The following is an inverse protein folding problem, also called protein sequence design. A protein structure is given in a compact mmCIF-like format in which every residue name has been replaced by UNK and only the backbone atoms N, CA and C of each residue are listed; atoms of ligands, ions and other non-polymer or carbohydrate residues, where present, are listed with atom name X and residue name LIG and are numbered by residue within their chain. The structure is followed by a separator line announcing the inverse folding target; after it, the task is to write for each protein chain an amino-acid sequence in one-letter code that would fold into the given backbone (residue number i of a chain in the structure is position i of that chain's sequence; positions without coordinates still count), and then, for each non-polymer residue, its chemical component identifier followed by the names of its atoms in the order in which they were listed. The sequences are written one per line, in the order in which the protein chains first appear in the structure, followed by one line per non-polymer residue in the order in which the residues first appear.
data_IF_759536568733
#
_entry.id   IF_759536568733
#
_cell.length_a   1.000
_cell.length_b   1.000
_cell.length_c   1.000
_cell.angle_alpha   90.00
_cell.angle_beta   90.00
_cell.angle_gamma   90.00
#
_symmetry.space_group_name_H-M   'P 1'
#
loop_
_entity.id
_entity.type
_entity.pdbx_description
1 polymer ?
#
# COMPACT_ATOMS: atom_id res chain seq x y z
N UNK A 1 -14.70 1.67 -73.04
CA UNK A 1 -13.68 2.91 -72.65
C UNK A 1 -14.05 2.59 -70.97
N UNK A 2 -12.84 2.00 -70.98
CA UNK A 2 -12.43 1.33 -69.64
C UNK A 2 -11.80 2.43 -68.75
N UNK A 3 -12.23 2.55 -67.43
CA UNK A 3 -11.87 3.32 -66.34
C UNK A 3 -11.55 1.89 -64.67
N UNK A 4 -9.86 2.15 -64.84
CA UNK A 4 -9.49 0.99 -63.90
C UNK A 4 -9.46 1.35 -62.36
N UNK A 5 -10.04 0.39 -61.75
CA UNK A 5 -9.81 0.43 -60.18
C UNK A 5 -8.55 0.37 -60.26
N UNK A 6 -8.27 1.30 -59.07
CA UNK A 6 -7.10 1.82 -58.42
C UNK A 6 -7.14 0.74 -56.80
N UNK A 7 -6.72 -0.06 -56.67
CA UNK A 7 -6.51 -1.32 -55.77
C UNK A 7 -5.66 -0.59 -54.52
N UNK A 8 -6.08 0.14 -53.88
CA UNK A 8 -5.00 0.58 -52.45
C UNK A 8 -4.36 -0.25 -51.79
N UNK A 9 -3.03 -0.50 -51.31
CA UNK A 9 -2.78 -1.53 -50.44
C UNK A 9 -2.49 -0.87 -49.13
N UNK A 10 -3.35 -1.04 -48.71
CA UNK A 10 -2.68 -0.06 -47.29
C UNK A 10 -1.85 -0.84 -46.32
N UNK A 11 -0.43 -0.33 -46.46
CA UNK A 11 0.66 -0.46 -45.49
C UNK A 11 0.21 -0.80 -44.02
N UNK A 12 -0.07 -1.87 -43.14
CA UNK A 12 0.06 -1.55 -41.82
C UNK A 12 1.35 -1.21 -41.53
N UNK A 13 1.16 0.11 -40.81
CA UNK A 13 2.45 0.93 -40.36
C UNK A 13 2.66 -0.09 -38.54
N UNK A 14 2.85 -1.35 -38.33
CA UNK A 14 2.78 -1.69 -37.13
C UNK A 14 3.90 -0.69 -36.82
N UNK A 15 3.93 0.40 -36.14
CA UNK A 15 4.99 0.90 -34.79
C UNK A 15 5.32 0.10 -33.97
N UNK A 16 6.66 -0.32 -34.28
CA UNK A 16 7.52 -0.78 -33.17
C UNK A 16 8.07 0.08 -32.13
N UNK A 17 7.44 0.15 -31.02
CA UNK A 17 7.64 0.74 -30.09
C UNK A 17 8.45 -0.05 -29.56
N UNK A 18 9.65 0.43 -29.75
CA UNK A 18 10.86 0.28 -29.59
C UNK A 18 11.09 1.42 -27.88
N UNK A 19 10.58 0.52 -26.76
CA UNK A 19 11.16 1.19 -25.64
C UNK A 19 12.64 1.81 -25.93
N UNK A 20 12.25 3.30 -25.75
CA UNK A 20 13.53 4.15 -25.90
C UNK A 20 14.27 3.55 -23.92
N UNK A 21 15.77 3.44 -24.33
CA UNK A 21 16.19 2.64 -23.17
C UNK A 21 16.83 3.94 -22.06
N UNK A 22 14.88 4.24 -21.25
CA UNK A 22 15.65 5.06 -20.23
C UNK A 22 16.67 4.20 -19.31
N UNK A 23 17.45 4.94 -19.12
CA UNK A 23 18.63 4.68 -18.40
C UNK A 23 17.85 5.08 -16.85
N UNK A 24 16.70 4.26 -16.59
CA UNK A 24 16.32 4.36 -15.12
C UNK A 24 17.58 3.57 -14.33
N UNK A 25 17.93 5.06 -13.41
CA UNK A 25 18.88 5.07 -12.52
C UNK A 25 18.40 3.80 -10.90
N UNK A 26 19.14 3.11 -10.93
CA UNK A 26 19.16 2.10 -10.33
C UNK A 26 18.97 3.26 -8.64
N UNK A 27 17.82 2.40 -7.97
CA UNK A 27 17.44 3.04 -6.98
C UNK A 27 16.72 2.18 -6.00
N UNK A 28 17.50 2.14 -4.49
CA UNK A 28 16.93 1.29 -3.56
C UNK A 28 15.64 1.12 -3.36
N UNK A 29 14.81 0.85 -2.93
CA UNK A 29 13.35 0.10 -2.38
C UNK A 29 13.29 -0.48 -1.51
N UNK A 30 12.71 0.40 -0.61
CA UNK A 30 12.08 -0.61 0.72
C UNK A 30 10.44 -0.66 0.20
N UNK A 31 10.02 -2.09 0.14
CA UNK A 31 8.73 -2.75 0.71
C UNK A 31 8.38 -2.93 1.87
N UNK A 32 7.19 -2.49 2.23
CA UNK A 32 6.51 -2.49 3.22
C UNK A 32 5.34 -2.57 3.28
N UNK A 33 5.23 -4.62 3.22
CA UNK A 33 3.62 -4.95 3.14
C UNK A 33 3.28 -5.73 5.02
N UNK A 34 2.16 -4.68 5.20
CA UNK A 34 1.91 -5.02 6.88
C UNK A 34 0.25 -5.83 6.61
N UNK A 35 0.21 -6.72 7.25
CA UNK A 35 -1.51 -7.47 7.14
C UNK A 35 -1.08 -8.65 7.02
N UNK A 36 -2.04 -9.42 5.92
CA UNK A 36 -2.39 -10.99 5.78
C UNK A 36 -1.57 -11.15 4.67
N UNK A 37 -1.88 -12.40 3.95
CA UNK A 37 -1.21 -13.31 2.70
C UNK A 37 -1.73 -11.98 1.53
N UNK A 38 -2.45 -11.46 1.54
CA UNK A 38 -3.59 -10.73 0.81
C UNK A 38 -2.54 -9.56 0.53
N UNK A 39 -2.11 -8.94 1.70
CA UNK A 39 -1.28 -7.62 1.50
C UNK A 39 -0.14 -7.97 0.95
N UNK A 40 1.08 -9.17 1.26
CA UNK A 40 2.54 -9.73 1.11
C UNK A 40 1.83 -10.08 0.05
N UNK A 41 1.11 -10.91 -0.56
CA UNK A 41 1.85 -11.62 -2.14
C UNK A 41 1.76 -10.66 -3.00
N UNK A 42 0.80 -9.84 -3.12
CA UNK A 42 0.83 -8.66 -4.45
C UNK A 42 1.92 -8.13 -4.42
N UNK A 43 2.31 -7.48 -3.13
CA UNK A 43 3.39 -6.82 -3.15
C UNK A 43 4.81 -7.44 -3.22
N UNK A 44 5.23 -8.82 -3.22
CA UNK A 44 5.99 -9.83 -3.59
C UNK A 44 5.82 -9.58 -5.29
N UNK A 45 5.36 -9.92 -5.60
CA UNK A 45 4.61 -9.20 -7.43
C UNK A 45 5.54 -8.16 -7.84
N UNK A 46 4.80 -7.46 -7.18
CA UNK A 46 5.66 -5.85 -7.76
C UNK A 46 6.98 -5.79 -7.16
N UNK A 47 7.82 -6.10 -6.15
CA UNK A 47 9.22 -6.28 -5.84
C UNK A 47 10.01 -7.10 -7.00
N UNK A 48 9.49 -7.84 -7.01
CA UNK A 48 10.17 -8.89 -8.25
C UNK A 48 9.99 -8.01 -9.80
N UNK A 49 9.13 -7.49 -10.01
CA UNK A 49 9.27 -6.51 -10.86
C UNK A 49 9.76 -5.32 -10.89
N UNK A 50 10.09 -4.59 -9.63
CA UNK A 50 11.18 -3.88 -9.18
C UNK A 50 12.67 -4.47 -10.05
N UNK A 51 12.71 -5.32 -9.05
CA UNK A 51 14.42 -6.23 -9.37
C UNK A 51 14.57 -6.48 -10.60
N UNK A 52 13.55 -6.81 -11.15
CA UNK A 52 13.67 -7.14 -12.57
C UNK A 52 14.29 -5.76 -13.64
N UNK A 53 14.06 -4.67 -12.88
CA UNK A 53 14.09 -3.66 -14.07
C UNK A 53 15.55 -3.06 -13.15
N UNK A 54 16.48 -3.62 -12.08
CA UNK A 54 17.89 -3.54 -12.10
C UNK A 54 17.30 -2.56 -10.44
N UNK A 55 16.54 -2.39 -9.65
CA UNK A 55 16.64 -1.87 -8.63
C UNK A 55 16.51 -2.96 -7.17
N UNK A 56 16.92 -2.36 -5.95
CA UNK A 56 17.52 -2.72 -5.18
C UNK A 56 16.61 -2.83 -4.27
N UNK A 57 16.25 -4.22 -4.06
CA UNK A 57 14.62 -4.10 -2.83
C UNK A 57 14.90 -5.15 -1.72
N UNK A 58 14.45 -4.18 -0.59
CA UNK A 58 14.57 -4.55 0.78
C UNK A 58 12.98 -5.04 0.90
N UNK A 59 12.63 -5.72 1.42
CA UNK A 59 11.20 -6.38 1.75
C UNK A 59 10.92 -6.43 3.72
N UNK A 60 9.61 -5.69 4.10
CA UNK A 60 9.71 -5.43 5.46
C UNK A 60 8.34 -5.98 5.44
N UNK A 61 8.28 -7.25 6.38
CA UNK A 61 6.98 -7.70 6.99
C UNK A 61 6.50 -9.13 7.64
N UNK A 62 5.97 -9.06 8.27
CA UNK A 62 5.80 -10.05 9.28
C UNK A 62 6.27 -11.37 9.42
N UNK A 63 6.86 -11.91 10.66
CA UNK A 63 7.86 -13.13 10.55
C UNK A 63 7.12 -14.61 9.89
N UNK A 64 6.01 -14.52 9.76
CA UNK A 64 5.57 -15.88 8.92
C UNK A 64 5.92 -15.79 7.19
N UNK A 65 6.23 -14.56 7.17
CA UNK A 65 6.67 -14.64 5.71
C UNK A 65 7.94 -14.23 4.93
N UNK A 66 8.73 -14.49 6.17
CA UNK A 66 9.89 -14.60 5.66
C UNK A 66 10.72 -15.25 4.97
N UNK A 67 9.94 -16.41 4.65
CA UNK A 67 10.25 -18.01 3.57
C UNK A 67 10.04 -17.71 2.25
N UNK A 68 9.12 -16.70 2.24
CA UNK A 68 8.45 -16.55 0.91
C UNK A 68 9.34 -15.26 0.47
N UNK A 69 9.40 -14.18 0.91
CA UNK A 69 10.53 -13.12 1.20
C UNK A 69 11.88 -14.02 0.46
N UNK A 70 12.59 -14.52 1.46
CA UNK A 70 13.60 -14.91 1.04
C UNK A 70 13.83 -15.95 0.00
N UNK A 71 12.50 -16.54 -0.59
CA UNK A 71 12.64 -17.58 -2.13
C UNK A 71 12.41 -16.50 -2.79
N UNK A 72 11.82 -15.41 -2.79
CA UNK A 72 11.75 -14.30 -3.93
C UNK A 72 13.19 -13.47 -4.21
N UNK A 73 14.42 -14.45 -3.23
CA UNK A 73 16.08 -13.09 -3.50
C UNK A 73 15.71 -12.00 -2.93
N UNK A 74 14.78 -11.83 -2.16
CA UNK A 74 14.93 -10.45 -1.14
C UNK A 74 15.31 -10.72 0.38
N UNK A 75 16.28 -9.24 0.30
CA UNK A 75 16.73 -9.38 1.83
C UNK A 75 15.23 -9.03 2.75
N UNK A 76 14.84 -10.11 3.92
CA UNK A 76 14.26 -9.84 4.71
C UNK A 76 14.44 -9.02 6.17
N UNK A 77 12.99 -8.02 5.99
CA UNK A 77 13.24 -7.25 7.42
C UNK A 77 12.26 -7.49 8.30
N UNK A 78 12.08 -8.11 9.31
CA UNK A 78 11.00 -8.11 10.62
C UNK A 78 9.80 -6.80 11.01
N UNK A 79 8.77 -6.86 10.86
CA UNK A 79 7.65 -6.18 11.71
C UNK A 79 7.25 -6.38 12.59
N UNK A 80 7.17 -6.25 13.39
CA UNK A 80 6.77 -6.85 14.75
C UNK A 80 7.29 -7.94 15.27
N UNK A 81 6.86 -9.19 16.12
CA UNK A 81 7.21 -10.01 16.60
C UNK A 81 6.66 -11.62 16.08
N UNK A 82 7.02 -12.76 15.67
CA UNK A 82 6.15 -13.85 15.47
C UNK A 82 5.40 -13.98 16.20
N UNK A 83 5.27 -13.78 17.61
CA UNK A 83 4.01 -14.12 18.89
C UNK A 83 3.01 -13.07 18.79
N UNK A 84 3.85 -11.93 18.68
CA UNK A 84 2.36 -10.60 18.53
C UNK A 84 1.35 -11.43 17.07
N UNK A 85 1.84 -11.17 16.46
CA UNK A 85 1.14 -11.90 14.80
C UNK A 85 0.75 -12.61 15.23
N UNK A 86 1.56 -14.02 16.02
CA UNK A 86 0.60 -15.11 15.99
C UNK A 86 -0.98 -15.13 16.57
N UNK A 87 -0.90 -14.02 17.86
CA UNK A 87 -1.55 -13.36 18.79
C UNK A 87 -2.97 -12.30 18.47
N UNK A 88 -2.30 -12.00 17.69
CA UNK A 88 -3.28 -10.87 16.50
C UNK A 88 -3.89 -12.04 15.79
N UNK A 89 -3.88 -13.24 14.98
CA UNK A 89 -4.28 -13.97 14.13
C UNK A 89 -5.06 -15.14 14.40
N UNK A 90 -4.97 -15.22 16.14
CA UNK A 90 -6.02 -16.09 16.80
C UNK A 90 -6.98 -15.41 17.40
N UNK A 91 -7.01 -14.19 17.85
CA UNK A 91 -8.09 -13.79 18.44
C UNK A 91 -9.30 -13.22 17.30
N UNK A 92 -10.66 -13.84 18.11
CA UNK A 92 -11.85 -13.86 17.32
C UNK A 92 -12.08 -12.44 16.90
N UNK A 93 -11.52 -11.49 17.86
CA UNK A 93 -12.26 -9.95 17.13
C UNK A 93 -12.13 -9.42 16.30
N UNK A 94 -10.42 -10.14 16.01
CA UNK A 94 -10.29 -9.81 14.61
C UNK A 94 -11.09 -10.35 13.38
N UNK A 95 -11.93 -11.30 13.59
CA UNK A 95 -12.63 -11.83 12.56
C UNK A 95 -13.79 -11.21 12.47
N UNK A 96 -14.40 -10.65 13.75
CA UNK A 96 -15.94 -10.16 13.99
C UNK A 96 -15.69 -8.78 13.20
N UNK A 97 -17.02 -8.07 12.27
CA UNK A 97 -16.98 -6.73 11.20
C UNK A 97 -17.06 -5.38 12.33
N UNK A 98 -17.34 -5.80 13.96
CA UNK A 98 -17.42 -4.93 14.60
C UNK A 98 -16.81 -4.33 15.16
N UNK A 99 -15.47 -5.44 15.34
CA UNK A 99 -14.30 -5.31 16.55
C UNK A 99 -12.97 -5.28 15.52
N UNK A 100 -13.05 -5.99 14.35
CA UNK A 100 -11.99 -6.23 13.12
C UNK A 100 -11.25 -4.60 13.39
N UNK A 101 -11.85 -3.54 12.91
CA UNK A 101 -10.80 -2.57 12.40
C UNK A 101 -10.40 -2.01 13.86
N UNK A 102 -10.68 -2.23 15.01
CA UNK A 102 -10.17 -1.37 16.27
C UNK A 102 -9.35 -2.74 16.68
N UNK A 103 -9.33 -4.02 16.50
CA UNK A 103 -8.12 -4.72 16.84
C UNK A 103 -7.51 -4.67 16.36
N UNK A 104 -7.18 -4.57 14.65
CA UNK A 104 -6.15 -4.71 14.04
C UNK A 104 -5.47 -3.69 14.06
N UNK A 105 -6.16 -2.06 14.28
CA UNK A 105 -5.21 -0.73 14.35
C UNK A 105 -4.53 -0.87 15.90
N UNK A 106 -5.02 -1.91 17.31
CA UNK A 106 -4.39 -2.19 18.51
C UNK A 106 -3.10 -3.38 18.58
N UNK A 107 -2.90 -3.98 17.10
CA UNK A 107 -1.96 -4.27 16.71
C UNK A 107 -1.05 -3.97 16.05
N UNK A 108 -1.19 -2.61 15.13
CA UNK A 108 -0.54 -1.79 14.09
C UNK A 108 0.21 -0.87 14.95
N UNK A 109 -0.72 -0.09 16.40
CA UNK A 109 -0.07 1.07 16.50
C UNK A 109 1.50 0.77 17.42
N UNK A 110 1.24 -0.27 18.14
CA UNK A 110 2.83 -0.93 19.02
C UNK A 110 4.09 -0.46 17.66
N UNK A 111 3.97 -0.98 16.82
CA UNK A 111 4.97 -1.39 15.43
C UNK A 111 5.41 0.25 14.55
N UNK A 112 4.28 1.12 15.14
CA UNK A 112 4.73 2.62 14.31
C UNK A 112 6.13 3.17 14.65
N UNK A 113 6.39 3.26 15.36
CA UNK A 113 7.53 3.45 15.89
C UNK A 113 8.99 3.07 15.48
N UNK A 114 9.01 1.48 16.09
CA UNK A 114 10.24 0.72 16.01
C UNK A 114 9.99 0.70 14.73
N UNK A 115 9.34 0.29 13.85
CA UNK A 115 9.44 0.11 12.75
C UNK A 115 9.70 1.23 11.47
N UNK A 116 9.43 2.57 12.09
CA UNK A 116 9.98 4.28 11.89
C UNK A 116 11.30 4.19 11.63
N UNK A 117 11.60 4.04 12.95
CA UNK A 117 13.53 3.51 12.92
C UNK A 117 13.93 2.64 12.33
N UNK A 118 13.62 1.44 12.08
CA UNK A 118 13.86 0.77 11.26
C UNK A 118 14.53 1.17 9.62
N UNK A 119 13.06 2.16 9.08
CA UNK A 119 12.66 2.06 7.68
C UNK A 119 14.08 3.26 7.81
N UNK A 120 13.87 4.38 8.74
CA UNK A 120 14.99 5.64 9.05
C UNK A 120 16.49 5.13 8.99
N UNK A 121 16.55 3.80 9.64
CA UNK A 121 18.44 3.48 9.49
C UNK A 121 19.02 2.77 8.02
N UNK A 122 17.54 1.90 7.56
CA UNK A 122 17.83 1.49 6.63
C UNK A 122 17.43 2.46 4.94
N UNK A 123 16.94 3.58 5.25
CA UNK A 123 16.79 4.39 3.90
C UNK A 123 18.28 5.39 3.96
N UNK A 124 18.43 5.98 3.07
CA UNK A 124 19.21 6.65 2.07
C UNK A 124 18.54 7.72 1.20
N UNK A 125 18.86 8.96 1.10
CA UNK A 125 18.10 9.95 -0.07
C UNK A 125 17.68 9.71 -1.24
N UNK A 126 18.44 8.98 -2.00
CA UNK A 126 17.45 8.01 -2.91
C UNK A 126 16.51 7.06 -2.69
N UNK A 127 16.67 6.32 -1.34
CA UNK A 127 15.34 5.21 -1.16
C UNK A 127 14.10 5.72 -1.61
N UNK A 128 13.49 4.74 -2.08
CA UNK A 128 11.94 5.15 -2.18
C UNK A 128 11.42 3.93 -1.38
N UNK A 129 10.40 4.51 -0.83
CA UNK A 129 9.12 3.32 -0.18
C UNK A 129 8.06 3.21 -0.65
N UNK A 130 7.87 2.22 -0.74
CA UNK A 130 6.36 1.29 -1.02
C UNK A 130 5.88 0.93 -0.19
N UNK A 131 4.48 1.15 0.13
CA UNK A 131 3.80 0.39 1.30
C UNK A 131 2.05 0.53 0.90
N UNK A 132 1.85 -0.95 1.90
CA UNK A 132 0.44 -0.95 1.56
C UNK A 132 -0.46 -0.15 2.61
N UNK A 133 -1.67 -0.09 2.17
CA UNK A 133 -2.22 0.98 3.89
C UNK A 133 -2.07 0.98 4.88
N UNK A 134 -1.61 -0.04 5.52
CA UNK A 134 -1.07 -0.23 6.82
C UNK A 134 0.40 0.46 7.50
N UNK A 135 1.42 0.81 6.29
CA UNK A 135 2.62 1.22 6.18
C UNK A 135 2.44 2.38 6.73
N UNK A 136 2.11 3.16 7.79
CA UNK A 136 1.48 3.80 8.29
C UNK A 136 3.23 4.84 8.49
N UNK A 137 4.23 4.24 9.33
CA UNK A 137 5.58 4.32 9.57
C UNK A 137 6.00 4.88 8.02
N UNK A 138 6.26 4.12 7.08
CA UNK A 138 6.39 4.92 5.89
C UNK A 138 6.08 5.79 5.00
N UNK A 139 4.62 6.15 5.79
CA UNK A 139 4.07 7.48 5.63
C UNK A 139 4.64 8.60 6.64
N UNK A 140 4.93 8.56 7.59
CA UNK A 140 5.79 9.09 8.59
C UNK A 140 7.07 9.59 8.62
N UNK A 141 7.73 8.38 7.74
CA UNK A 141 9.01 9.30 6.93
C UNK A 141 8.75 10.19 5.99
N UNK A 142 7.62 9.90 4.49
CA UNK A 142 7.65 11.23 4.08
C UNK A 142 7.22 12.43 4.69
N UNK A 143 6.08 12.42 5.72
CA UNK A 143 5.99 13.42 6.58
C UNK A 143 7.21 14.17 7.14
N UNK A 144 8.28 13.62 7.86
CA UNK A 144 9.12 13.84 8.57
C UNK A 144 9.89 14.22 7.79
N UNK A 145 10.80 13.78 6.54
CA UNK A 145 11.92 13.97 5.94
C UNK A 145 11.73 13.89 4.35
N UNK A 146 10.59 14.06 4.35
CA UNK A 146 10.19 14.43 2.43
C UNK A 146 10.39 13.34 1.62
N UNK A 147 10.56 11.42 2.59
CA UNK A 147 10.64 10.60 1.72
C UNK A 147 9.84 10.21 0.59
N UNK A 148 10.36 9.65 -0.45
CA UNK A 148 9.59 9.21 -1.68
C UNK A 148 8.89 8.07 -1.14
N UNK A 149 7.16 8.25 -1.23
CA UNK A 149 6.55 7.18 -0.94
C UNK A 149 5.25 6.95 -1.50
N UNK A 150 5.21 5.76 -2.33
CA UNK A 150 4.22 5.12 -3.09
C UNK A 150 3.61 4.04 -1.96
N UNK A 151 2.02 4.54 -1.75
CA UNK A 151 1.16 3.63 -1.40
C UNK A 151 0.14 2.68 -2.57
N UNK A 152 0.40 1.63 -2.08
CA UNK A 152 -0.26 0.16 -3.15
C UNK A 152 -1.36 -0.17 -2.49
N UNK A 153 -2.73 0.21 -2.98
CA UNK A 153 -3.41 0.00 -2.03
C UNK A 153 -4.00 -1.55 -3.36
N UNK A 154 -4.19 -2.57 -2.29
CA UNK A 154 -4.43 -4.21 -2.91
C UNK A 154 -5.69 -4.69 -2.57
N UNK A 155 -7.04 -4.12 -2.30
CA UNK A 155 -8.74 -3.63 -2.12
C UNK A 155 -9.30 -2.43 -2.75
N UNK A 156 -10.26 -2.44 -3.80
CA UNK A 156 -10.76 -0.79 -3.89
C UNK A 156 -11.37 -0.70 -2.68
N UNK A 157 -12.04 -1.64 -1.79
CA UNK A 157 -12.46 -0.41 -0.56
C UNK A 157 -11.90 -0.10 0.13
N UNK A 158 -10.66 0.26 0.35
CA UNK A 158 -9.99 1.32 0.96
C UNK A 158 -9.65 2.53 0.26
N UNK A 159 -10.01 2.41 -1.45
CA UNK A 159 -10.10 3.67 -1.79
C UNK A 159 -11.94 4.45 -1.28
N UNK A 160 -11.35 5.42 -0.46
CA UNK A 160 -12.50 6.40 0.11
C UNK A 160 -12.98 7.51 -1.39
N UNK A 161 -13.74 6.97 -1.96
CA UNK A 161 -14.50 7.43 -3.21
C UNK A 161 -16.04 7.97 -3.46
N UNK A 162 -16.41 8.94 -3.20
CA UNK A 162 -17.79 10.00 -3.14
C UNK A 162 -18.62 9.05 -4.70
N UNK A 163 -17.56 8.75 -5.37
CA UNK A 163 -17.69 8.76 -6.73
C UNK A 163 -18.75 6.94 -6.93
N UNK A 164 -17.74 6.35 -6.05
CA UNK A 164 -18.77 5.00 -5.71
C UNK A 164 -17.53 4.58 -4.08
N UNK A 165 -18.98 5.03 -3.11
CA UNK A 165 -18.86 4.58 -2.05
C UNK A 165 -18.17 3.00 -1.73
N UNK A 166 -17.57 2.74 -0.73
CA UNK A 166 -17.24 1.31 -0.62
C UNK A 166 -18.16 0.86 0.04
N UNK A 167 -19.17 -0.27 -0.16
CA UNK A 167 -20.19 -1.19 0.33
C UNK A 167 -19.64 -1.90 1.40
N UNK A 168 -20.46 -1.84 2.82
CA UNK A 168 -19.71 -2.37 3.88
C UNK A 168 -21.20 -3.16 4.54
N UNK A 169 -21.54 -4.52 4.77
CA UNK A 169 -22.51 -4.82 5.13
C UNK A 169 -23.58 -4.08 5.97
N UNK A 170 -22.95 -3.45 6.91
CA UNK A 170 -24.19 -2.17 8.00
C UNK A 170 -24.11 -1.34 7.32
N UNK A 171 -22.95 -0.37 6.68
CA UNK A 171 -22.89 0.89 6.07
C UNK A 171 -23.02 0.59 4.74
N UNK A 172 -23.99 0.91 4.31
CA UNK A 172 -24.09 1.28 2.48
C UNK A 172 -24.72 2.38 2.56
N UNK A 173 -23.73 3.36 1.51
CA UNK A 173 -23.96 5.05 1.04
C UNK A 173 -25.06 4.63 -0.13
N UNK A 174 -26.39 4.80 0.10
CA UNK A 174 -27.31 4.75 -1.15
C UNK A 174 -26.40 5.41 -2.62
N UNK A 175 -26.55 4.45 -3.57
CA UNK A 175 -26.09 5.10 -5.08
C UNK A 175 -26.56 6.25 -5.16
N UNK A 176 -27.89 6.33 -5.38
CA UNK A 176 -28.49 7.12 -5.66
C UNK A 176 -28.64 8.72 -5.16
N UNK A 177 -27.71 9.14 -3.89
CA UNK A 177 -27.34 10.20 -3.19
C UNK A 177 -27.00 11.09 -3.94
N UNK A 178 -26.71 12.67 -3.91
CA UNK A 178 -26.23 13.71 -4.40
C UNK A 178 -24.82 13.59 -3.87
N UNK A 179 -23.48 13.73 -5.30
CA UNK A 179 -22.24 13.18 -4.77
C UNK A 179 -21.73 14.14 -3.07
N UNK A 180 -22.37 15.49 -3.08
CA UNK A 180 -21.85 15.86 -2.32
C UNK A 180 -22.54 15.86 -0.61
N UNK A 181 -23.98 14.81 -0.94
CA UNK A 181 -24.29 14.20 0.18
C UNK A 181 -23.27 13.03 0.66
N UNK A 182 -23.00 12.47 -0.33
CA UNK A 182 -22.06 11.23 -0.39
C UNK A 182 -20.87 11.41 0.21
N UNK A 183 -20.14 13.07 -0.21
CA UNK A 183 -18.41 13.33 0.21
C UNK A 183 -19.22 13.21 1.77
N UNK A 184 -19.91 14.16 2.29
CA UNK A 184 -20.46 14.29 3.80
C UNK A 184 -20.11 13.33 4.94
N UNK A 185 -21.47 12.23 4.23
CA UNK A 185 -21.01 10.92 5.32
C UNK A 185 -20.12 10.27 4.96
N UNK A 186 -19.14 10.37 3.88
CA UNK A 186 -18.06 9.90 3.71
C UNK A 186 -17.49 10.66 5.22
N UNK A 187 -16.94 12.04 4.85
CA UNK A 187 -16.31 12.72 5.53
C UNK A 187 -16.12 12.35 7.09
N UNK A 188 -18.21 12.55 7.52
CA UNK A 188 -18.34 11.85 9.19
C UNK A 188 -17.83 10.74 9.43
N UNK A 189 -18.15 9.62 8.29
CA UNK A 189 -17.79 7.79 8.95
C UNK A 189 -16.05 7.94 9.17
N UNK A 190 -15.47 8.64 8.55
CA UNK A 190 -13.52 9.01 8.75
C UNK A 190 -13.79 9.38 10.23
N UNK A 191 -14.50 10.83 10.34
CA UNK A 191 -14.28 11.06 11.45
C UNK A 191 -14.71 10.74 12.43
N UNK A 192 -15.76 9.90 12.46
CA UNK A 192 -16.73 9.11 13.67
C UNK A 192 -15.69 7.46 13.91
N UNK A 193 -15.27 6.99 12.91
CA UNK A 193 -14.58 5.91 12.53
C UNK A 193 -12.75 6.15 12.94
N UNK A 194 -12.29 6.20 12.04
CA UNK A 194 -10.74 6.22 11.47
C UNK A 194 -10.09 7.13 12.32
N UNK A 195 -10.53 8.59 12.62
CA UNK A 195 -10.16 9.48 13.70
C UNK A 195 -10.33 9.36 14.80
N UNK A 196 -11.15 8.73 15.53
CA UNK A 196 -11.53 7.83 16.51
C UNK A 196 -10.29 6.83 17.25
N UNK A 197 -10.46 6.13 16.15
CA UNK A 197 -10.10 4.63 16.56
C UNK A 197 -8.03 4.98 16.47
N UNK A 198 -7.91 5.37 15.36
CA UNK A 198 -6.39 5.54 15.19
C UNK A 198 -5.58 6.78 15.07
N UNK A 199 -6.78 7.99 15.28
CA UNK A 199 -6.30 9.52 15.50
C UNK A 199 -5.32 9.80 16.37
N UNK A 200 -5.68 9.11 18.00
CA UNK A 200 -4.57 9.12 19.16
C UNK A 200 -3.44 8.97 19.38
N UNK A 201 -3.40 7.53 18.91
CA UNK A 201 -1.63 6.75 18.65
C UNK A 201 -1.00 7.21 17.55
N UNK A 202 -1.34 7.54 16.36
CA UNK A 202 -0.64 8.32 15.56
C UNK A 202 -0.75 9.46 15.32
N UNK A 203 -1.44 10.24 15.94
CA UNK A 203 -1.04 11.76 16.53
C UNK A 203 0.58 12.12 17.73
N UNK A 204 -0.14 11.23 18.63
CA UNK A 204 0.77 10.67 19.30
C UNK A 204 2.38 10.51 18.54
N UNK A 205 2.38 9.15 18.13
CA UNK A 205 3.98 9.23 17.10
C UNK A 205 3.90 10.42 16.80
N UNK A 206 3.54 10.92 15.95
CA UNK A 206 3.77 11.91 14.93
C UNK A 206 4.25 13.40 16.03
N UNK A 207 3.36 13.82 16.97
CA UNK A 207 4.37 14.47 18.34
C UNK A 207 5.78 14.45 18.82
N UNK A 208 5.94 13.12 19.08
CA UNK A 208 6.99 12.28 19.29
C UNK A 208 8.05 12.59 18.22
N UNK A 209 7.47 12.95 16.67
CA UNK A 209 9.15 12.82 15.54
C UNK A 209 9.00 14.60 15.25
N UNK A 210 8.19 15.65 16.34
CA UNK A 210 8.20 16.61 15.97
C UNK A 210 7.20 17.18 14.63
N UNK A 211 6.18 16.77 14.08
CA UNK A 211 5.29 16.45 13.43
C UNK A 211 3.62 17.51 13.66
#
# INVERSE_FOLDING_TARGET
MDDPVRTGTAANGAGDCRAEGNDEAMAKVIVTAIGSAGDVHPLLGVSRALAARGHDVVFCTHAPFEAAVRASGFAFVPVGTAEAYAQAMADPALWDPRTSFRTLWRVIAPVLRPHFDTLRALSDADTVLVGTLWAFSARLMQERFGARYVSVQVSPSTLLSAHAPPTHKRLTIPKGLPLAVKAGLMTLIERQVLDRVCGPELNAARRALGL
#
